data_IF_471001394313
#
_entry.id   IF_471001394313
#
_cell.length_a   1.000
_cell.length_b   1.000
_cell.length_c   1.000
_cell.angle_alpha   90.00
_cell.angle_beta   90.00
_cell.angle_gamma   90.00
#
_symmetry.space_group_name_H-M   'P 1'
#
loop_
_entity.id
_entity.type
_entity.pdbx_description
1 polymer ?
#
# COMPACT_ATOMS: atom_id res chain seq x y z
N UNK A 1 5.94 22.71 3.37
CA UNK A 1 5.82 22.69 2.16
C UNK A 1 4.88 21.15 2.42
N UNK A 2 5.49 20.12 3.54
CA UNK A 2 5.07 19.04 3.32
C UNK A 2 3.85 18.88 3.75
N UNK A 3 3.76 19.50 4.53
CA UNK A 3 2.01 19.84 5.66
C UNK A 3 1.04 20.62 4.49
N UNK A 4 1.47 20.91 3.07
CA UNK A 4 0.06 21.36 2.35
C UNK A 4 -0.45 20.08 1.53
N UNK A 5 -1.51 20.33 0.82
CA UNK A 5 -1.53 19.66 -0.54
C UNK A 5 -0.97 20.22 -1.54
N UNK A 6 -0.42 19.38 -2.61
CA UNK A 6 -0.93 18.06 -2.22
C UNK A 6 -0.24 16.90 -1.64
N UNK A 7 1.07 17.60 -1.35
CA UNK A 7 1.88 16.63 -0.44
C UNK A 7 1.54 15.81 0.78
N UNK A 8 1.05 16.86 1.50
CA UNK A 8 0.29 16.08 2.83
C UNK A 8 -0.62 14.79 2.65
N UNK A 9 -0.79 14.44 1.33
CA UNK A 9 -1.06 12.81 1.31
C UNK A 9 -0.63 11.68 0.49
N UNK A 10 0.67 12.15 -0.16
CA UNK A 10 1.22 11.51 -1.26
C UNK A 10 2.52 10.42 -0.64
N UNK A 11 2.65 9.31 -0.75
CA UNK A 11 3.40 8.22 -0.77
C UNK A 11 4.80 8.68 -0.54
N UNK A 12 5.28 9.79 0.15
CA UNK A 12 6.88 10.56 -0.10
C UNK A 12 8.23 9.85 0.95
N UNK A 13 9.13 9.76 0.66
CA UNK A 13 9.70 9.78 1.57
C UNK A 13 11.10 10.53 1.55
N UNK A 14 11.41 10.98 2.84
CA UNK A 14 12.52 12.52 2.87
C UNK A 14 13.58 11.85 3.00
N UNK A 15 14.93 12.00 2.14
CA UNK A 15 16.14 11.68 2.30
C UNK A 15 17.38 12.58 2.40
N UNK A 16 18.23 12.64 3.63
CA UNK A 16 19.15 12.96 3.03
C UNK A 16 20.29 12.61 2.71
N UNK A 17 21.07 12.98 1.57
CA UNK A 17 21.98 12.03 0.26
C UNK A 17 23.27 12.73 1.24
N UNK A 18 23.14 13.22 1.87
CA UNK A 18 24.55 13.62 2.21
C UNK A 18 24.50 14.08 3.97
N UNK A 19 25.39 13.81 4.91
CA UNK A 19 25.19 13.82 6.59
C UNK A 19 24.93 15.21 6.79
N UNK A 20 26.58 16.11 6.21
CA UNK A 20 26.81 17.10 5.94
C UNK A 20 25.68 18.70 6.11
N UNK A 21 24.69 18.24 5.22
CA UNK A 21 23.25 19.16 4.86
C UNK A 21 21.87 19.20 5.80
N UNK A 22 22.13 17.22 6.77
CA UNK A 22 21.37 17.41 7.59
C UNK A 22 20.68 18.75 8.65
N UNK A 23 19.33 18.99 8.75
CA UNK A 23 18.91 19.78 9.69
C UNK A 23 17.46 19.62 10.58
N UNK A 24 17.45 19.84 11.46
CA UNK A 24 15.90 19.69 11.69
C UNK A 24 14.50 20.35 11.23
N UNK A 25 14.09 19.34 10.88
CA UNK A 25 13.10 20.53 10.05
C UNK A 25 11.76 20.65 11.10
N UNK A 26 11.58 22.31 10.65
CA UNK A 26 10.92 22.52 11.98
C UNK A 26 9.87 23.25 11.06
N UNK A 27 8.07 22.54 10.99
CA UNK A 27 7.49 21.59 11.99
C UNK A 27 8.05 20.20 10.77
N UNK A 28 7.95 19.31 11.83
CA UNK A 28 8.30 18.09 11.65
C UNK A 28 8.02 17.33 10.34
N UNK A 29 8.08 16.24 9.66
CA UNK A 29 7.68 15.96 8.28
C UNK A 29 6.41 15.07 8.81
N UNK A 30 4.99 15.16 8.51
CA UNK A 30 3.83 13.78 8.65
C UNK A 30 4.65 13.20 8.50
N UNK A 31 3.31 12.36 10.02
CA UNK A 31 3.98 10.76 10.05
C UNK A 31 4.49 9.73 9.16
N UNK A 32 3.71 9.93 7.72
CA UNK A 32 3.53 8.88 6.96
C UNK A 32 4.72 8.99 5.81
N UNK A 33 5.24 10.50 6.01
CA UNK A 33 6.91 10.83 5.45
C UNK A 33 7.68 10.37 6.37
N UNK A 34 8.08 8.92 6.13
CA UNK A 34 9.65 8.45 6.55
C UNK A 34 10.67 9.51 5.93
N UNK A 35 11.68 9.67 7.51
CA UNK A 35 13.24 10.27 6.95
C UNK A 35 14.10 8.95 6.52
N UNK A 36 14.66 8.83 5.81
CA UNK A 36 15.77 8.24 5.36
C UNK A 36 17.50 8.82 5.48
N UNK A 37 18.62 8.49 5.19
CA UNK A 37 19.63 8.68 4.83
C UNK A 37 20.42 7.99 3.78
N UNK A 38 21.70 8.78 2.94
CA UNK A 38 22.87 8.15 2.35
C UNK A 38 21.94 8.03 0.40
N UNK A 39 22.89 8.02 -0.02
CA UNK A 39 22.58 7.83 -1.97
C UNK A 39 21.27 6.81 -2.01
N UNK A 40 20.62 7.10 -2.93
CA UNK A 40 19.66 6.31 -3.37
C UNK A 40 20.46 5.01 -4.21
N UNK A 41 19.85 3.82 -3.97
CA UNK A 41 20.54 2.46 -4.74
C UNK A 41 20.47 2.77 -6.32
N UNK A 42 21.04 2.50 -6.95
CA UNK A 42 20.60 2.96 -8.66
C UNK A 42 20.00 1.17 -8.78
N UNK A 43 18.70 2.10 -9.18
CA UNK A 43 17.47 1.43 -9.32
C UNK A 43 17.63 0.34 -11.05
N UNK A 44 18.35 -0.91 -10.38
CA UNK A 44 18.20 -2.03 -11.21
C UNK A 44 16.54 -2.11 -11.72
N UNK A 45 16.28 -2.01 -12.49
CA UNK A 45 14.89 -2.35 -12.79
C UNK A 45 13.98 -3.15 -11.85
N UNK A 46 13.51 -3.08 -10.56
CA UNK A 46 12.12 -4.07 -10.01
C UNK A 46 11.76 -5.06 -10.85
N UNK A 47 11.99 -6.50 -11.23
CA UNK A 47 11.06 -6.86 -11.39
C UNK A 47 10.12 -7.11 -10.69
N UNK A 48 9.00 -6.94 -11.31
CA UNK A 48 7.35 -6.70 -11.42
C UNK A 48 7.39 -8.17 -9.98
N UNK A 49 6.84 -8.19 -8.77
CA UNK A 49 6.23 -8.76 -7.80
C UNK A 49 5.86 -10.01 -8.46
N UNK A 50 6.46 -11.42 -9.24
CA UNK A 50 5.91 -12.32 -9.19
C UNK A 50 5.92 -13.06 -8.05
N UNK A 51 4.57 -12.92 -6.61
CA UNK A 51 5.13 -13.48 -6.02
C UNK A 51 4.61 -15.10 -6.43
N UNK A 52 5.49 -15.71 -6.39
CA UNK A 52 5.56 -17.51 -6.23
C UNK A 52 6.76 -17.69 -6.49
N UNK A 53 6.40 -18.66 -5.11
CA UNK A 53 7.07 -20.48 -5.01
C UNK A 53 6.80 -21.04 -3.80
N UNK A 54 5.70 -21.74 -3.56
CA UNK A 54 5.25 -22.84 -2.91
C UNK A 54 6.40 -23.86 -1.94
N UNK A 55 5.04 -24.55 -0.68
CA UNK A 55 5.21 -25.59 -0.41
C UNK A 55 3.82 -26.62 -0.76
N UNK A 56 5.08 -27.78 -0.67
CA UNK A 56 4.60 -28.79 -1.86
C UNK A 56 3.08 -29.07 -0.76
N UNK A 57 1.60 -29.37 -1.35
CA UNK A 57 0.59 -30.10 -0.70
C UNK A 57 -0.50 -30.16 -1.99
N UNK A 58 -0.55 -31.04 -2.61
CA UNK A 58 -1.51 -31.33 -3.88
C UNK A 58 -3.08 -30.69 -3.27
N UNK A 59 -3.82 -30.23 -4.09
CA UNK A 59 -5.39 -30.33 -3.98
C UNK A 59 -5.73 -30.57 -5.52
N UNK A 60 -5.78 -31.62 -5.81
CA UNK A 60 -6.94 -32.16 -6.79
C UNK A 60 -8.39 -30.99 -6.79
N UNK A 61 -8.82 -30.85 -8.17
CA UNK A 61 -10.08 -30.28 -8.27
C UNK A 61 -10.56 -29.24 -7.66
N UNK A 62 -10.35 -27.56 -8.19
CA UNK A 62 -11.56 -27.07 -8.42
C UNK A 62 -11.42 -26.27 -9.56
N UNK A 63 -11.99 -25.68 -10.55
CA UNK A 63 -11.69 -24.59 -11.79
C UNK A 63 -12.45 -23.75 -11.04
N UNK A 64 -12.68 -22.33 -10.94
CA UNK A 64 -13.51 -20.84 -11.19
C UNK A 64 -14.03 -20.84 -9.86
N UNK A 65 -13.46 -20.79 -8.87
CA UNK A 65 -13.95 -19.86 -7.85
C UNK A 65 -13.70 -18.17 -7.77
N UNK A 66 -13.73 -17.63 -8.98
CA UNK A 66 -13.95 -16.29 -8.70
C UNK A 66 -13.65 -15.83 -7.55
N UNK A 67 -12.53 -15.31 -7.00
CA UNK A 67 -12.37 -14.77 -5.81
C UNK A 67 -13.08 -13.19 -5.54
N UNK A 68 -14.20 -12.85 -4.76
CA UNK A 68 -14.85 -12.30 -4.43
C UNK A 68 -14.28 -10.77 -3.36
N UNK A 69 -14.72 -9.66 -3.54
CA UNK A 69 -14.08 -9.10 -2.43
C UNK A 69 -14.40 -8.92 -1.30
N UNK A 70 -14.23 -8.86 -0.22
CA UNK A 70 -14.20 -9.00 1.29
C UNK A 70 -15.68 -8.09 1.41
N UNK A 71 -15.55 -6.97 0.75
CA UNK A 71 -16.08 -5.73 1.16
C UNK A 71 -17.50 -5.64 0.54
N UNK A 72 -17.61 -5.95 -1.05
CA UNK A 72 -18.83 -6.03 -1.82
C UNK A 72 -19.61 -7.02 -1.98
N UNK A 73 -18.80 -8.06 -1.78
CA UNK A 73 -19.12 -9.73 -2.32
C UNK A 73 -19.02 -9.21 -4.00
N UNK A 74 -18.62 -8.70 -4.53
CA UNK A 74 -18.67 -8.67 -6.32
C UNK A 74 -17.38 -9.60 -6.43
N UNK A 75 -17.39 -10.03 -7.38
CA UNK A 75 -16.25 -10.39 -8.40
C UNK A 75 -14.82 -9.59 -8.33
N UNK A 76 -13.46 -9.97 -7.73
CA UNK A 76 -12.72 -9.22 -8.60
C UNK A 76 -11.90 -9.76 -10.13
N UNK A 77 -12.16 -8.81 -10.81
CA UNK A 77 -11.71 -8.65 -11.84
C UNK A 77 -10.51 -7.48 -12.94
N UNK A 78 -9.84 -7.05 -12.03
CA UNK A 78 -8.96 -6.19 -12.01
C UNK A 78 -7.64 -6.76 -12.75
N UNK A 79 -6.95 -6.10 -14.03
CA UNK A 79 -6.01 -6.78 -14.35
C UNK A 79 -4.55 -6.61 -13.05
N UNK A 80 -4.73 -5.99 -12.38
CA UNK A 80 -3.26 -5.65 -11.46
C UNK A 80 -4.11 -6.41 -10.38
N UNK A 81 -4.81 -6.84 -10.21
CA UNK A 81 -5.10 -7.81 -8.80
C UNK A 81 -6.29 -7.34 -7.64
N UNK A 82 -6.50 -7.99 -7.20
CA UNK A 82 -6.99 -7.68 -5.39
C UNK A 82 -5.82 -7.24 -4.57
N UNK A 83 -6.43 -5.90 -4.20
CA UNK A 83 -5.50 -5.79 -2.73
C UNK A 83 -5.53 -6.50 -1.81
N UNK A 84 -4.72 -7.41 -0.61
CA UNK A 84 -4.26 -8.56 -0.20
C UNK A 84 -3.74 -7.16 0.87
N UNK A 85 -4.31 -7.76 2.40
CA UNK A 85 -3.69 -7.37 3.81
C UNK A 85 -1.93 -7.63 3.71
N UNK A 86 -1.31 -6.59 4.03
CA UNK A 86 0.19 -7.51 4.65
C UNK A 86 0.30 -8.17 5.70
N UNK A 87 -0.10 -8.37 6.67
CA UNK A 87 -0.39 -9.17 7.65
C UNK A 87 -0.33 -10.86 7.07
N UNK A 88 0.54 -11.76 7.66
CA UNK A 88 0.85 -13.07 7.10
C UNK A 88 -0.66 -13.46 7.40
N UNK A 89 -1.24 -14.57 6.56
CA UNK A 89 -2.52 -15.16 6.95
C UNK A 89 -3.75 -14.34 6.94
N UNK A 90 -3.56 -13.35 6.87
CA UNK A 90 -5.26 -12.55 6.82
C UNK A 90 -5.65 -12.58 5.25
N UNK A 91 -6.78 -13.39 5.19
CA UNK A 91 -8.01 -13.09 4.51
C UNK A 91 -8.34 -12.36 3.25
N UNK A 92 -8.37 -11.23 3.89
CA UNK A 92 -8.48 -10.20 2.94
C UNK A 92 -8.61 -9.88 1.90
N UNK A 93 -8.95 -9.98 0.75
CA UNK A 93 -9.02 -9.99 -0.70
C UNK A 93 -9.91 -8.61 -0.72
N UNK A 94 -10.18 -7.55 -1.64
CA UNK A 94 -10.36 -6.23 -1.97
C UNK A 94 -10.66 -5.53 -3.17
N UNK A 95 -11.44 -4.98 -3.73
CA UNK A 95 -10.99 -4.14 -5.08
C UNK A 95 -10.71 -2.95 -3.93
N UNK A 96 -9.37 -2.07 -4.81
CA UNK A 96 -8.98 -0.95 -4.52
C UNK A 96 -9.58 0.13 -3.99
N UNK A 97 -10.74 0.28 -4.79
CA UNK A 97 -11.81 1.47 -4.42
C UNK A 97 -12.43 1.11 -3.41
N UNK A 98 -13.26 -0.09 -3.17
CA UNK A 98 -13.79 -0.92 -2.15
C UNK A 98 -13.11 -0.52 -0.70
N UNK A 99 -12.03 -0.43 -0.61
CA UNK A 99 -10.73 -0.49 0.74
C UNK A 99 -10.60 0.59 0.75
N UNK A 100 -10.05 1.43 -0.65
CA UNK A 100 -10.08 3.05 -0.09
C UNK A 100 -11.16 4.06 0.25
N UNK A 101 -12.43 3.37 0.23
CA UNK A 101 -13.61 4.34 0.43
C UNK A 101 -13.93 3.95 1.94
N UNK A 102 -13.76 2.65 2.44
CA UNK A 102 -13.61 2.08 3.72
C UNK A 102 -12.21 2.68 4.66
N UNK A 103 -11.79 3.36 4.10
CA UNK A 103 -10.52 3.93 5.16
C UNK A 103 -11.07 5.32 4.95
N UNK A 104 -11.78 5.58 4.23
CA UNK A 104 -11.81 7.03 3.84
C UNK A 104 -13.33 7.84 4.53
N UNK A 105 -13.80 6.75 5.62
CA UNK A 105 -15.55 7.19 5.57
C UNK A 105 -15.44 8.45 6.81
N UNK A 106 -14.34 8.72 7.48
CA UNK A 106 -13.76 9.30 8.79
C UNK A 106 -13.69 10.51 8.03
N UNK A 107 -13.34 10.74 6.74
CA UNK A 107 -11.98 11.72 5.76
C UNK A 107 -12.65 12.05 4.64
N UNK A 108 -13.78 12.91 4.47
CA UNK A 108 -14.57 13.26 3.72
C UNK A 108 -13.86 14.45 2.45
N UNK A 109 -13.97 13.93 1.37
CA UNK A 109 -13.65 14.98 0.31
C UNK A 109 -12.09 14.29 0.33
N UNK A 110 -11.65 13.80 0.62
CA UNK A 110 -10.26 12.95 1.08
C UNK A 110 -9.85 12.00 -0.42
N UNK A 111 -9.17 11.95 -1.33
CA UNK A 111 -9.17 10.96 -2.31
C UNK A 111 -7.85 9.51 -2.07
N UNK A 112 -7.47 9.96 -1.11
CA UNK A 112 -6.04 9.11 -0.33
C UNK A 112 -6.00 8.45 0.77
N UNK A 113 -6.24 7.18 1.33
CA UNK A 113 -6.01 7.13 2.30
C UNK A 113 -4.66 7.01 3.04
N UNK A 114 -4.53 7.60 3.89
CA UNK A 114 -3.24 7.28 4.86
C UNK A 114 -2.95 6.30 5.87
N UNK A 115 -4.18 6.35 6.49
CA UNK A 115 -3.62 5.06 7.40
C UNK A 115 -5.23 4.59 7.19
N UNK A 116 -5.53 3.08 8.23
CA UNK A 116 -6.69 2.28 8.04
C UNK A 116 -6.48 0.90 8.84
N UNK A 117 -7.35 0.24 9.99
CA UNK A 117 -7.55 -0.62 10.00
C UNK A 117 -7.79 -1.89 9.19
N UNK A 118 -7.57 -2.84 9.11
CA UNK A 118 -7.82 -4.32 8.43
C UNK A 118 -9.40 -4.69 8.76
N UNK A 119 -10.24 -4.43 7.62
CA UNK A 119 -11.60 -5.18 8.11
C UNK A 119 -12.14 -6.32 7.96
N UNK A 120 -10.85 -7.24 8.22
CA UNK A 120 -10.72 -8.71 8.24
C UNK A 120 -9.29 -9.80 8.80
#
# INVERSE_FOLDING_TARGET
MLRVPPWTRLPLTLRWLRADFRCELCPPPPPHVPLSFGPLAPRSSASKCHASTFADTEPQLDQDAKACCSLCAGALQDEEGPLCCPHPGCPLRAHMICLAEEFLQEEPGQLLPLEGQCPG
#
